data_IF_127429308384
#
_entry.id   IF_127429308384
#
_cell.length_a   1.000
_cell.length_b   1.000
_cell.length_c   1.000
_cell.angle_alpha   90.00
_cell.angle_beta   90.00
_cell.angle_gamma   90.00
#
_symmetry.space_group_name_H-M   'P 1'
#
loop_
_entity.id
_entity.type
_entity.pdbx_description
1 polymer ?
#
# COMPACT_ATOMS: atom_id res chain seq x y z
N UNK A 1 8.26 1.27 -9.10
CA UNK A 1 7.67 -0.41 -8.58
C UNK A 1 6.50 0.04 -9.33
N UNK A 2 5.51 -0.74 -9.84
CA UNK A 2 4.20 -0.78 -10.52
C UNK A 2 3.74 -1.35 -9.92
N UNK A 3 2.14 -0.86 -9.97
CA UNK A 3 0.69 -1.74 -9.43
C UNK A 3 0.13 -2.88 -11.16
N UNK A 4 0.07 -4.31 -10.75
CA UNK A 4 -0.88 -5.25 -12.07
C UNK A 4 -2.16 -4.89 -11.46
N UNK A 5 -3.11 -4.28 -12.46
CA UNK A 5 -4.41 -3.96 -12.68
C UNK A 5 -5.30 -5.38 -12.32
N UNK A 6 -5.03 -6.00 -13.36
CA UNK A 6 -5.69 -7.46 -13.55
C UNK A 6 -4.82 -8.74 -13.61
N UNK A 7 -5.48 -9.98 -13.15
CA UNK A 7 -4.54 -11.37 -13.20
C UNK A 7 -4.16 -11.28 -14.58
N UNK A 8 -2.97 -11.55 -14.98
CA UNK A 8 -2.00 -12.52 -16.01
C UNK A 8 -1.72 -14.00 -15.51
N UNK A 9 -1.94 -14.83 -16.41
CA UNK A 9 -1.83 -15.91 -16.32
C UNK A 9 -0.55 -16.35 -17.44
N UNK A 10 0.83 -17.06 -16.95
CA UNK A 10 1.54 -17.31 -18.04
C UNK A 10 1.30 -18.08 -18.99
N UNK A 11 1.63 -17.68 -20.25
CA UNK A 11 1.17 -18.08 -21.39
C UNK A 11 2.54 -19.10 -21.92
N UNK A 12 4.01 -18.46 -21.76
CA UNK A 12 4.62 -19.26 -22.01
C UNK A 12 5.74 -19.52 -20.94
N UNK A 13 6.76 -19.51 -21.38
CA UNK A 13 7.79 -20.36 -20.44
C UNK A 13 8.78 -19.30 -20.00
N UNK A 14 8.73 -18.25 -20.45
CA UNK A 14 9.52 -16.56 -20.46
C UNK A 14 8.14 -15.70 -20.15
N UNK A 15 7.13 -15.99 -19.84
CA UNK A 15 5.92 -15.23 -18.93
C UNK A 15 6.08 -15.67 -17.43
N UNK A 16 5.35 -14.47 -16.96
CA UNK A 16 5.19 -14.55 -15.10
C UNK A 16 3.73 -14.45 -14.93
N UNK A 17 3.20 -15.24 -13.85
CA UNK A 17 1.86 -15.31 -13.82
C UNK A 17 2.14 -14.12 -12.61
N UNK A 18 1.10 -12.83 -12.66
CA UNK A 18 1.14 -11.87 -11.71
C UNK A 18 -0.39 -11.81 -11.74
N UNK A 19 -0.62 -11.66 -10.22
CA UNK A 19 -2.26 -11.02 -9.62
C UNK A 19 -2.84 -9.32 -9.38
N UNK A 20 -3.77 -9.31 -9.33
CA UNK A 20 -4.17 -7.96 -9.39
C UNK A 20 -3.94 -7.31 -8.19
N UNK A 21 -3.31 -6.49 -8.24
CA UNK A 21 -3.17 -5.65 -7.06
C UNK A 21 -1.59 -6.10 -6.56
N UNK A 22 -0.91 -6.70 -6.83
CA UNK A 22 1.01 -7.34 -6.84
C UNK A 22 1.36 -5.99 -7.25
N UNK A 23 2.56 -6.34 -6.37
CA UNK A 23 3.49 -5.32 -7.35
C UNK A 23 4.72 -5.86 -7.98
N UNK A 24 5.59 -5.34 -8.83
CA UNK A 24 6.50 -5.94 -9.28
C UNK A 24 7.23 -4.55 -9.84
N UNK A 25 8.13 -4.92 -10.13
CA UNK A 25 9.23 -4.30 -10.44
C UNK A 25 9.99 -4.24 -11.99
N UNK A 26 9.82 -3.56 -12.58
CA UNK A 26 10.35 -3.16 -14.15
C UNK A 26 11.82 -3.48 -14.13
N UNK A 27 12.71 -4.84 -14.86
CA UNK A 27 13.86 -4.59 -15.11
C UNK A 27 13.96 -4.26 -16.49
N UNK A 28 13.40 -4.77 -17.85
CA UNK A 28 13.38 -3.96 -18.72
C UNK A 28 12.26 -3.61 -19.27
N UNK A 29 12.13 -2.26 -19.82
CA UNK A 29 11.18 -1.49 -20.87
C UNK A 29 11.61 -1.41 -22.50
N UNK A 30 12.72 -2.21 -22.92
CA UNK A 30 13.04 -1.90 -24.36
C UNK A 30 12.17 -2.00 -24.99
N UNK A 31 11.20 -3.03 -25.11
CA UNK A 31 9.81 -3.02 -25.87
C UNK A 31 8.29 -2.25 -25.54
N UNK A 32 7.97 -1.91 -26.28
CA UNK A 32 6.56 -0.60 -25.68
C UNK A 32 5.16 -1.65 -25.40
N UNK A 33 5.43 -2.44 -25.83
CA UNK A 33 4.01 -3.44 -25.27
C UNK A 33 4.51 -4.56 -24.20
N UNK A 34 5.41 -5.23 -24.30
CA UNK A 34 6.13 -6.47 -23.08
C UNK A 34 6.71 -5.74 -22.42
N UNK A 35 6.90 -5.87 -21.01
CA UNK A 35 8.26 -5.44 -20.20
C UNK A 35 8.35 -6.55 -19.55
N UNK A 36 10.26 -6.68 -19.30
CA UNK A 36 10.26 -7.72 -18.43
C UNK A 36 10.27 -6.97 -17.34
N UNK A 37 9.59 -7.73 -16.41
CA UNK A 37 9.51 -7.84 -14.60
C UNK A 37 10.28 -8.37 -13.56
N UNK A 38 9.72 -8.64 -12.18
CA UNK A 38 10.44 -9.29 -11.33
C UNK A 38 9.63 -8.76 -9.85
N UNK A 39 8.74 -9.84 -9.78
CA UNK A 39 7.74 -9.86 -8.76
C UNK A 39 8.51 -9.81 -6.97
N UNK A 40 7.58 -9.91 -6.55
CA UNK A 40 7.64 -10.10 -4.43
C UNK A 40 9.08 -11.38 -4.62
N UNK A 41 8.01 -12.48 -5.43
CA UNK A 41 8.78 -13.76 -5.10
C UNK A 41 10.25 -13.84 -5.93
N UNK A 42 10.71 -13.02 -6.26
CA UNK A 42 11.82 -13.23 -7.64
C UNK A 42 11.31 -13.53 -8.78
N UNK A 43 10.59 -14.33 -8.96
CA UNK A 43 10.35 -14.58 -10.31
C UNK A 43 10.47 -13.57 -11.34
N UNK A 44 10.64 -14.16 -12.36
CA UNK A 44 10.99 -12.95 -13.83
C UNK A 44 10.26 -13.40 -14.64
N UNK A 45 9.73 -12.59 -15.94
CA UNK A 45 8.85 -13.10 -17.33
C UNK A 45 8.53 -11.61 -17.53
N UNK A 46 7.63 -11.46 -18.62
CA UNK A 46 7.07 -10.60 -19.69
C UNK A 46 5.88 -10.57 -18.70
N UNK A 47 5.16 -9.75 -19.01
CA UNK A 47 4.09 -9.15 -19.03
C UNK A 47 3.62 -7.53 -19.52
N UNK A 48 2.16 -7.86 -19.98
CA UNK A 48 1.92 -6.53 -21.45
C UNK A 48 2.15 -5.57 -20.57
N UNK A 49 2.10 -4.36 -21.11
CA UNK A 49 2.20 -3.11 -19.73
C UNK A 49 0.96 -2.35 -19.77
N UNK A 50 0.27 -2.85 -20.82
CA UNK A 50 -1.31 -2.49 -20.42
C UNK A 50 -2.29 -2.78 -18.86
N UNK A 51 -1.28 -3.65 -18.48
CA UNK A 51 -1.94 -4.36 -17.01
C UNK A 51 -1.14 -3.99 -15.58
N UNK A 52 -0.40 -2.93 -16.43
CA UNK A 52 0.20 -2.00 -15.52
C UNK A 52 0.22 -0.47 -15.45
N UNK A 53 0.03 -0.38 -13.83
CA UNK A 53 -0.27 1.02 -13.49
C UNK A 53 0.99 1.51 -12.58
N UNK A 54 1.63 2.64 -12.95
CA UNK A 54 1.96 4.01 -12.13
C UNK A 54 1.27 3.78 -11.01
N UNK A 55 2.13 3.24 -10.01
CA UNK A 55 1.48 3.68 -8.04
C UNK A 55 2.05 4.97 -8.14
N UNK A 56 1.09 6.03 -8.30
CA UNK A 56 1.41 7.57 -8.43
C UNK A 56 1.21 8.35 -7.25
N UNK A 57 0.99 7.27 -6.21
CA UNK A 57 1.10 7.58 -4.41
C UNK A 57 1.96 7.75 -3.21
N UNK A 58 2.78 7.81 -3.12
CA UNK A 58 4.02 7.62 -2.48
C UNK A 58 3.60 7.63 -1.17
N UNK A 59 2.33 7.84 -0.63
CA UNK A 59 1.39 7.05 0.78
C UNK A 59 1.58 5.50 0.54
N UNK A 60 1.34 5.00 -0.62
CA UNK A 60 1.70 3.57 -0.70
C UNK A 60 2.92 2.94 -1.27
N UNK A 61 3.80 4.04 -1.58
CA UNK A 61 5.44 3.70 -1.30
C UNK A 61 5.65 3.37 -0.08
N UNK A 62 5.51 4.04 1.07
CA UNK A 62 6.21 3.22 2.78
C UNK A 62 4.77 2.55 2.75
N UNK A 63 3.97 1.74 2.74
CA UNK A 63 2.88 0.59 2.91
C UNK A 63 4.35 -0.56 2.46
N UNK A 64 4.82 -0.50 1.01
CA UNK A 64 5.22 -1.76 0.73
C UNK A 64 6.76 -1.97 1.09
N UNK A 65 7.51 -1.39 1.68
CA UNK A 65 8.85 -1.31 2.05
C UNK A 65 8.49 -1.92 3.45
N UNK A 66 7.81 -1.64 4.39
CA UNK A 66 7.16 -1.91 5.55
C UNK A 66 6.93 -4.23 5.58
N UNK A 67 6.24 -4.13 4.66
CA UNK A 67 6.01 -5.46 4.56
C UNK A 67 7.21 -6.45 3.52
N UNK A 68 8.03 -5.97 3.38
CA UNK A 68 9.24 -6.61 3.01
C UNK A 68 10.53 -6.68 3.60
N UNK A 69 10.78 -5.63 4.70
CA UNK A 69 11.52 -5.71 5.67
C UNK A 69 10.68 -6.37 6.68
N UNK A 70 10.46 -7.62 7.31
CA UNK A 70 10.18 -8.29 8.29
C UNK A 70 11.46 -8.80 9.03
N UNK A 71 12.22 -7.47 9.17
CA UNK A 71 12.95 -7.11 10.30
C UNK A 71 12.47 -6.61 10.99
N UNK A 72 11.40 -7.63 12.42
CA UNK A 72 10.20 -7.09 13.52
C UNK A 72 11.35 -5.64 13.82
N UNK A 73 10.91 -4.69 14.09
CA UNK A 73 10.94 -3.83 14.91
C UNK A 73 10.44 -4.34 16.54
N UNK A 74 11.58 -4.73 17.64
CA UNK A 74 11.36 -5.08 18.53
C UNK A 74 10.59 -4.10 18.90
N UNK A 75 9.39 -4.70 19.74
CA UNK A 75 8.11 -3.78 20.43
C UNK A 75 8.86 -2.54 21.39
N UNK A 76 8.54 -1.54 21.49
CA UNK A 76 8.12 -0.56 22.41
C UNK A 76 6.58 0.09 22.84
N UNK A 77 5.56 -0.73 23.23
CA UNK A 77 4.95 0.25 23.68
C UNK A 77 4.27 1.80 23.76
N UNK A 78 3.45 2.03 23.36
CA UNK A 78 2.87 2.96 24.23
C UNK A 78 1.60 3.32 23.56
N UNK A 79 0.80 2.35 23.49
CA UNK A 79 -0.72 2.72 23.52
C UNK A 79 -0.78 4.05 24.70
N UNK A 80 -1.49 5.09 23.93
CA UNK A 80 -2.38 5.74 25.14
C UNK A 80 -3.48 6.27 23.57
N UNK A 81 -5.02 6.04 23.68
CA UNK A 81 -5.81 6.73 23.52
C UNK A 81 -5.85 8.06 23.11
N UNK A 82 -6.17 9.16 22.57
CA UNK A 82 -6.42 10.40 23.01
C UNK A 82 -7.30 10.97 21.58
N UNK A 83 -8.70 10.25 21.80
CA UNK A 83 -9.57 11.48 21.39
C UNK A 83 -9.21 12.87 20.86
N UNK A 84 -9.51 13.23 19.86
CA UNK A 84 -9.86 14.24 18.98
C UNK A 84 -10.96 14.69 20.01
N UNK A 85 -11.38 15.27 20.83
CA UNK A 85 -12.12 16.17 21.41
C UNK A 85 -12.03 17.64 21.58
N UNK A 86 -12.87 18.73 20.56
CA UNK A 86 -12.97 19.43 20.26
C UNK A 86 -13.13 20.53 21.75
N UNK A 87 -11.74 21.70 21.83
CA UNK A 87 -12.56 22.55 22.87
C UNK A 87 -13.70 22.93 22.62
N UNK A 88 -14.18 23.23 23.78
CA UNK A 88 -15.68 23.75 24.18
C UNK A 88 -15.54 24.67 25.41
N UNK A 89 -15.34 26.12 25.86
CA UNK A 89 -16.66 26.71 26.49
C UNK A 89 -16.70 27.74 25.65
N UNK A 90 -18.30 27.67 25.68
CA UNK A 90 -19.26 28.22 25.48
C UNK A 90 -20.43 28.84 26.66
N UNK A 91 -20.37 29.95 27.50
CA UNK A 91 -21.27 30.47 28.02
C UNK A 91 -22.38 30.56 27.55
N UNK A 92 -23.44 30.13 27.81
CA UNK A 92 -24.64 30.52 27.74
C UNK A 92 -25.39 31.07 28.65
N UNK A 93 -25.76 31.82 29.47
CA UNK A 93 -26.66 31.63 30.99
C UNK A 93 -25.77 31.03 32.32
N UNK A 94 -26.61 31.05 33.24
CA UNK A 94 -25.97 30.46 34.56
C UNK A 94 -26.77 29.18 34.86
N UNK A 95 -26.16 28.23 33.84
CA UNK A 95 -26.22 26.82 34.21
C UNK A 95 -25.60 25.87 33.67
N UNK A 96 -24.57 25.33 34.65
CA UNK A 96 -23.43 24.26 34.09
C UNK A 96 -24.52 23.34 34.24
N UNK A 97 -24.88 22.73 33.20
CA UNK A 97 -24.98 21.17 33.40
C UNK A 97 -23.82 20.12 32.88
N UNK A 98 -23.74 19.23 33.68
CA UNK A 98 -22.14 18.35 33.34
C UNK A 98 -23.08 16.81 33.48
N UNK A 99 -23.35 16.29 32.39
CA UNK A 99 -23.87 14.99 32.55
C UNK A 99 -22.57 14.22 32.42
N UNK A 100 -22.11 13.45 33.20
CA UNK A 100 -21.77 12.00 33.05
C UNK A 100 -22.18 10.90 32.70
N UNK A 101 -21.17 10.43 31.33
CA UNK A 101 -21.88 9.26 31.04
C UNK A 101 -20.53 8.60 30.95
N UNK A 102 -20.28 7.41 31.12
CA UNK A 102 -19.26 6.15 32.01
C UNK A 102 -17.62 6.24 31.41
#
# INVERSE_FOLDING_TARGET
MLRVLFDFQACDDDDIAVARGELIKVLNKDDDDWWWVENVHRQRGFVPRNFLWPCGCYVCEKFILDRVTNVAPVLRDQHTDQSSCDERTRLVGTRKYTSTWC
#
